data_IF_702390956185
#
_entry.id   IF_702390956185
#
_cell.length_a   1.000
_cell.length_b   1.000
_cell.length_c   1.000
_cell.angle_alpha   90.00
_cell.angle_beta   90.00
_cell.angle_gamma   90.00
#
_symmetry.space_group_name_H-M   'P 1'
#
loop_
_entity.id
_entity.type
_entity.pdbx_description
1 polymer ?
#
# COMPACT_ATOMS: atom_id res chain seq x y z
N UNK A 1 -5.65 -73.97 8.59
CA UNK A 1 -4.04 -73.03 7.84
C UNK A 1 -4.48 -71.51 7.83
N UNK A 2 -3.90 -71.15 8.90
CA UNK A 2 -3.85 -70.15 9.33
C UNK A 2 -3.04 -68.79 8.82
N UNK A 3 -2.73 -68.36 8.05
CA UNK A 3 -2.12 -67.25 7.07
C UNK A 3 -1.79 -66.04 8.20
N UNK A 4 -1.07 -65.57 8.91
CA UNK A 4 -0.70 -64.49 9.44
C UNK A 4 0.09 -63.78 9.34
N UNK A 5 -0.88 -62.74 8.54
CA UNK A 5 -0.59 -61.86 7.94
C UNK A 5 0.25 -60.15 9.17
N UNK A 6 1.41 -60.17 9.33
CA UNK A 6 2.13 -59.39 9.97
C UNK A 6 2.00 -57.97 9.55
N UNK A 7 1.21 -57.19 9.41
CA UNK A 7 1.47 -55.40 9.48
C UNK A 7 2.63 -54.80 10.29
N UNK A 8 3.77 -54.67 9.38
CA UNK A 8 4.67 -54.19 9.74
C UNK A 8 4.53 -52.64 9.88
N UNK A 9 4.03 -52.11 10.93
CA UNK A 9 4.03 -50.64 11.21
C UNK A 9 5.36 -50.27 11.27
N UNK A 10 5.63 -49.76 9.90
CA UNK A 10 6.85 -48.77 9.29
C UNK A 10 7.06 -46.94 9.81
N UNK A 11 7.60 -47.39 10.99
CA UNK A 11 8.31 -45.86 12.10
C UNK A 11 8.35 -44.59 10.92
N UNK A 12 7.60 -43.66 10.35
CA UNK A 12 8.14 -42.18 9.79
C UNK A 12 9.70 -41.91 10.57
N UNK A 13 10.43 -41.79 9.91
CA UNK A 13 11.65 -41.24 10.43
C UNK A 13 11.64 -39.45 10.11
N UNK A 14 11.69 -39.27 10.45
CA UNK A 14 11.70 -37.75 10.02
C UNK A 14 13.06 -37.06 9.49
N UNK A 15 13.24 -37.63 8.23
CA UNK A 15 14.52 -37.31 7.95
C UNK A 15 14.59 -35.67 7.53
N UNK A 16 15.67 -35.11 8.15
CA UNK A 16 16.56 -33.81 8.51
C UNK A 16 16.22 -33.27 7.02
N UNK A 17 15.65 -32.50 6.65
CA UNK A 17 15.93 -31.80 5.28
C UNK A 17 16.98 -31.61 4.62
N UNK A 18 17.44 -31.99 3.64
CA UNK A 18 18.91 -31.86 2.85
C UNK A 18 18.59 -30.47 2.59
N UNK A 19 20.46 -29.34 2.46
CA UNK A 19 19.37 -28.29 2.17
C UNK A 19 20.92 -28.33 0.85
N UNK A 20 20.56 -27.60 -0.64
CA UNK A 20 21.17 -27.55 -1.31
C UNK A 20 22.35 -26.87 -1.41
N UNK A 21 23.76 -27.07 -1.77
CA UNK A 21 24.79 -26.44 -1.28
C UNK A 21 24.84 -25.08 -2.18
N UNK A 22 25.79 -24.10 -1.70
CA UNK A 22 25.77 -22.55 -2.42
C UNK A 22 26.19 -22.75 -4.02
N UNK A 23 26.77 -24.00 -4.34
CA UNK A 23 27.11 -23.47 -5.66
C UNK A 23 25.65 -24.46 -6.41
N UNK A 24 25.03 -25.10 -6.17
CA UNK A 24 23.86 -26.15 -6.80
C UNK A 24 22.67 -24.38 -6.84
N UNK A 25 22.60 -23.75 -5.83
CA UNK A 25 22.27 -22.58 -5.64
C UNK A 25 22.54 -21.04 -6.54
N UNK A 26 23.48 -20.96 -7.01
CA UNK A 26 24.10 -20.20 -7.88
C UNK A 26 23.49 -20.73 -9.16
N UNK A 27 23.42 -21.99 -9.34
CA UNK A 27 22.78 -22.43 -11.30
C UNK A 27 21.42 -21.58 -11.40
N UNK A 28 20.61 -21.76 -9.69
CA UNK A 28 19.41 -21.48 -9.96
C UNK A 28 18.74 -20.10 -10.03
N UNK A 29 19.70 -19.18 -9.55
CA UNK A 29 20.03 -18.46 -9.01
C UNK A 29 20.11 -17.32 -10.46
N UNK A 30 21.05 -17.98 -11.48
CA UNK A 30 21.38 -17.59 -12.32
C UNK A 30 20.15 -17.72 -13.16
N UNK A 31 19.92 -18.92 -13.20
CA UNK A 31 18.16 -18.85 -13.83
C UNK A 31 17.22 -17.55 -13.70
N UNK A 32 17.20 -17.29 -12.27
CA UNK A 32 16.03 -16.52 -12.27
C UNK A 32 16.50 -14.58 -12.27
N UNK A 33 18.13 -14.68 -12.60
CA UNK A 33 17.85 -13.18 -12.76
C UNK A 33 18.16 -12.99 -13.87
N UNK A 34 17.97 -14.50 -15.13
CA UNK A 34 17.76 -13.73 -16.57
C UNK A 34 15.98 -13.78 -16.55
N UNK A 35 15.39 -14.03 -15.52
CA UNK A 35 14.03 -13.11 -15.36
C UNK A 35 13.32 -14.79 -15.45
N UNK A 36 13.57 -15.86 -15.40
CA UNK A 36 12.86 -16.88 -15.86
C UNK A 36 12.18 -17.29 -14.20
N UNK A 37 11.09 -16.56 -13.89
CA UNK A 37 10.27 -16.82 -12.51
C UNK A 37 9.80 -18.90 -12.44
N UNK A 38 9.18 -18.91 -13.86
CA UNK A 38 8.44 -20.11 -13.94
C UNK A 38 9.07 -20.85 -14.92
N UNK A 39 10.29 -21.43 -14.70
CA UNK A 39 10.93 -22.55 -15.80
C UNK A 39 9.83 -23.76 -16.03
N UNK A 40 9.97 -23.93 -17.44
CA UNK A 40 9.23 -24.90 -18.35
C UNK A 40 10.11 -26.57 -17.65
N UNK A 41 9.43 -27.51 -17.87
CA UNK A 41 10.02 -29.16 -17.55
C UNK A 41 11.22 -28.92 -18.07
N UNK A 42 11.45 -29.06 -19.23
CA UNK A 42 12.76 -29.00 -20.04
C UNK A 42 13.90 -28.38 -19.47
N UNK A 43 13.78 -26.88 -19.00
CA UNK A 43 14.23 -26.27 -18.52
C UNK A 43 14.30 -26.60 -16.85
N UNK A 44 13.87 -27.30 -16.42
CA UNK A 44 13.52 -27.75 -14.92
C UNK A 44 15.16 -29.02 -15.05
N UNK A 45 14.39 -29.59 -16.04
CA UNK A 45 15.50 -31.15 -16.50
C UNK A 45 17.13 -30.72 -16.45
N UNK A 46 17.26 -29.28 -17.42
CA UNK A 46 18.93 -29.38 -18.05
C UNK A 46 19.03 -28.33 -16.40
N UNK A 47 18.30 -27.68 -15.76
CA UNK A 47 18.81 -27.29 -14.57
C UNK A 47 19.30 -28.28 -13.55
N UNK A 48 18.48 -29.48 -13.46
CA UNK A 48 18.50 -30.67 -12.80
C UNK A 48 19.73 -31.21 -13.18
N UNK A 49 20.17 -31.58 -14.12
CA UNK A 49 21.25 -31.93 -14.86
C UNK A 49 22.53 -31.19 -14.31
N UNK A 50 22.45 -30.12 -14.47
CA UNK A 50 23.53 -29.25 -14.10
C UNK A 50 24.01 -29.35 -12.62
N UNK A 51 23.05 -29.27 -11.73
CA UNK A 51 23.02 -29.61 -10.71
C UNK A 51 23.55 -30.90 -10.27
N UNK A 52 23.24 -31.72 -10.98
CA UNK A 52 24.17 -33.55 -10.90
C UNK A 52 25.21 -33.16 -11.68
N UNK A 53 25.96 -32.56 -12.68
CA UNK A 53 26.99 -32.50 -12.43
C UNK A 53 28.04 -32.10 -11.30
N UNK A 54 27.05 -30.99 -11.04
CA UNK A 54 27.77 -30.89 -9.09
C UNK A 54 28.28 -31.70 -8.06
N UNK A 55 28.14 -32.71 -8.48
CA UNK A 55 27.68 -33.79 -7.43
C UNK A 55 26.56 -34.39 -6.73
N UNK A 56 25.05 -33.13 -6.90
CA UNK A 56 24.08 -33.37 -6.07
C UNK A 56 23.24 -34.08 -6.57
N UNK A 57 23.15 -35.65 -6.48
CA UNK A 57 22.42 -36.32 -7.53
C UNK A 57 21.02 -37.24 -6.79
N UNK A 58 21.12 -36.17 -5.16
CA UNK A 58 20.20 -36.57 -4.42
C UNK A 58 19.07 -35.75 -5.14
N UNK A 59 19.03 -34.18 -5.46
CA UNK A 59 18.33 -33.33 -5.95
C UNK A 59 17.31 -33.87 -7.06
N UNK A 60 15.85 -33.60 -6.84
CA UNK A 60 14.89 -34.28 -7.73
C UNK A 60 14.34 -32.90 -8.71
N UNK A 61 13.69 -33.26 -9.73
CA UNK A 61 13.00 -32.32 -10.43
C UNK A 61 11.38 -31.40 -9.40
N UNK A 62 11.05 -32.30 -8.32
CA UNK A 62 10.42 -31.46 -7.89
C UNK A 62 10.79 -30.43 -6.79
N UNK A 63 12.22 -30.96 -6.12
CA UNK A 63 12.50 -30.23 -5.51
C UNK A 63 13.33 -28.49 -5.94
N UNK A 64 13.84 -29.05 -7.44
CA UNK A 64 13.76 -27.71 -8.38
C UNK A 64 12.52 -26.70 -8.36
N UNK A 65 11.51 -27.38 -8.61
CA UNK A 65 10.17 -26.56 -8.81
C UNK A 65 9.75 -26.08 -7.33
N UNK A 66 9.67 -26.81 -6.05
CA UNK A 66 9.09 -26.23 -5.31
C UNK A 66 10.15 -25.21 -4.39
N UNK A 67 11.41 -25.09 -5.14
CA UNK A 67 12.48 -23.84 -4.90
C UNK A 67 11.93 -22.53 -5.68
N UNK A 68 11.51 -22.68 -6.98
CA UNK A 68 11.19 -21.78 -7.88
C UNK A 68 9.71 -21.16 -6.99
N UNK A 69 8.84 -21.80 -6.58
CA UNK A 69 7.24 -21.71 -5.87
C UNK A 69 7.99 -20.63 -4.54
N UNK A 70 9.35 -21.40 -3.76
CA UNK A 70 9.33 -20.78 -2.45
C UNK A 70 9.83 -19.18 -3.22
N UNK A 71 10.95 -19.37 -3.44
CA UNK A 71 11.37 -18.05 -4.42
C UNK A 71 10.40 -17.04 -4.45
N UNK A 72 9.45 -17.72 -5.34
CA UNK A 72 8.56 -16.54 -5.45
C UNK A 72 7.71 -16.21 -4.37
N UNK A 73 7.41 -17.15 -3.77
CA UNK A 73 6.54 -16.33 -2.34
C UNK A 73 7.30 -15.08 -1.58
N UNK A 74 8.25 -15.50 -1.54
CA UNK A 74 9.41 -14.71 -0.88
C UNK A 74 9.38 -13.26 -1.45
N UNK A 75 9.57 -13.90 -2.97
CA UNK A 75 9.41 -11.84 -3.69
C UNK A 75 8.24 -10.78 -3.92
N UNK A 76 7.04 -12.27 -3.28
CA UNK A 76 5.65 -11.59 -3.25
C UNK A 76 5.70 -10.76 -1.93
N UNK A 77 6.28 -11.35 -0.77
CA UNK A 77 6.07 -11.14 1.06
C UNK A 77 6.81 -10.07 0.72
N UNK A 78 8.11 -10.12 0.19
CA UNK A 78 9.05 -8.74 0.25
C UNK A 78 8.79 -7.38 -0.49
N UNK A 79 7.82 -7.92 -1.55
CA UNK A 79 7.12 -6.73 -2.24
C UNK A 79 5.91 -6.20 -1.58
N UNK A 80 4.73 -6.92 -1.08
CA UNK A 80 3.99 -6.83 0.35
C UNK A 80 4.49 -5.48 1.35
N UNK A 81 5.99 -5.97 1.94
CA UNK A 81 6.14 -5.88 2.93
C UNK A 81 6.90 -4.15 2.69
N UNK A 82 7.55 -4.26 1.11
CA UNK A 82 8.13 -2.94 0.85
C UNK A 82 6.87 -1.62 0.59
N UNK A 83 5.90 -2.37 0.29
CA UNK A 83 4.94 -1.46 -0.32
C UNK A 83 4.27 -1.07 1.36
N UNK A 84 3.74 -1.56 2.42
CA UNK A 84 3.52 -1.36 3.63
C UNK A 84 4.28 -0.19 4.38
N UNK A 85 5.68 -0.47 3.81
CA UNK A 85 7.08 0.52 4.27
C UNK A 85 6.60 1.69 3.72
N UNK A 86 6.41 1.85 2.34
CA UNK A 86 6.32 2.88 1.70
C UNK A 86 4.91 3.57 2.13
N UNK A 87 3.63 2.72 2.00
CA UNK A 87 2.53 3.70 2.93
C UNK A 87 3.02 3.70 4.42
N UNK A 88 3.90 3.46 5.31
CA UNK A 88 4.25 3.82 6.50
C UNK A 88 5.00 5.15 6.41
N UNK A 89 4.81 6.20 5.14
CA UNK A 89 4.85 7.39 5.11
C UNK A 89 3.93 8.30 6.16
N UNK A 90 4.56 8.25 7.21
CA UNK A 90 3.98 9.30 8.48
C UNK A 90 2.76 10.40 8.36
N UNK A 91 1.42 9.40 7.79
CA UNK A 91 0.16 10.38 8.29
C UNK A 91 -0.17 10.24 9.49
N UNK A 92 0.23 10.93 10.34
CA UNK A 92 -0.58 12.04 11.12
C UNK A 92 -1.90 11.63 11.64
N UNK A 93 -1.95 11.62 13.04
CA UNK A 93 -2.45 11.36 13.98
C UNK A 93 -3.27 9.51 13.72
N UNK A 94 -2.35 8.70 15.00
CA UNK A 94 -2.79 7.52 15.12
C UNK A 94 -4.25 7.38 14.89
N UNK A 95 -4.50 6.85 13.12
CA UNK A 95 -5.54 5.98 13.02
C UNK A 95 -6.64 5.67 14.22
N UNK A 96 -5.89 4.77 14.94
CA UNK A 96 -6.23 4.24 16.56
C UNK A 96 -7.30 5.84 17.20
N UNK A 97 -6.45 6.26 17.60
CA UNK A 97 -7.02 7.61 18.02
C UNK A 97 -8.00 8.37 17.75
N UNK A 98 -8.20 8.96 16.12
CA UNK A 98 -9.37 8.81 15.16
C UNK A 98 -10.62 7.86 15.58
N UNK A 99 -10.46 6.54 15.70
CA UNK A 99 -10.92 5.36 15.26
C UNK A 99 -12.06 5.71 16.86
N UNK A 100 -10.95 5.72 17.76
CA UNK A 100 -11.35 5.97 19.29
C UNK A 100 -12.34 7.31 19.48
N UNK A 101 -12.02 7.78 18.99
CA UNK A 101 -12.89 9.51 19.06
C UNK A 101 -14.53 8.59 18.69
N UNK A 102 -14.51 8.23 17.42
CA UNK A 102 -15.57 7.58 16.56
C UNK A 102 -16.39 6.52 17.63
N UNK A 103 -16.04 5.84 18.50
CA UNK A 103 -17.06 4.72 19.09
C UNK A 103 -16.71 5.65 20.45
N UNK A 104 -16.39 6.49 20.66
CA UNK A 104 -16.87 7.53 21.87
C UNK A 104 -17.86 7.89 21.67
N UNK A 105 -18.23 9.07 20.36
CA UNK A 105 -18.66 9.43 20.23
C UNK A 105 -20.19 8.86 19.36
N UNK A 106 -20.54 7.91 18.77
CA UNK A 106 -21.33 7.30 18.49
C UNK A 106 -21.32 6.01 18.70
N UNK A 107 -21.47 4.97 19.90
CA UNK A 107 -21.54 3.54 19.87
C UNK A 107 -22.51 2.98 18.38
N UNK A 108 -23.40 3.26 18.26
CA UNK A 108 -23.86 2.40 16.91
C UNK A 108 -23.68 3.43 15.42
N UNK A 109 -22.31 3.81 15.05
CA UNK A 109 -22.24 4.76 13.96
C UNK A 109 -23.15 3.73 12.77
N UNK A 110 -23.68 4.71 11.78
CA UNK A 110 -24.14 4.28 10.94
C UNK A 110 -23.37 3.68 9.59
N UNK A 111 -23.40 2.98 8.48
CA UNK A 111 -22.41 1.96 7.64
C UNK A 111 -21.95 3.40 6.42
N UNK A 112 -22.77 4.49 6.32
CA UNK A 112 -22.20 5.17 5.74
C UNK A 112 -21.13 6.30 6.50
N UNK A 113 -21.35 6.62 7.71
CA UNK A 113 -20.11 6.95 9.04
C UNK A 113 -19.02 6.19 8.93
N UNK A 114 -19.30 4.99 8.63
CA UNK A 114 -17.76 3.69 8.98
C UNK A 114 -17.16 4.09 7.59
N UNK A 115 -18.06 4.14 6.15
CA UNK A 115 -17.28 4.35 4.88
C UNK A 115 -16.34 5.84 4.95
N UNK A 116 -16.71 6.60 5.70
CA UNK A 116 -16.13 7.97 5.33
C UNK A 116 -14.71 7.80 6.45
N UNK A 117 -15.26 6.83 7.47
CA UNK A 117 -14.20 6.53 8.38
C UNK A 117 -12.93 5.83 8.22
N UNK A 118 -13.33 5.16 7.00
CA UNK A 118 -12.78 3.85 6.34
C UNK A 118 -12.03 4.56 5.05
N UNK A 119 -11.94 5.87 4.59
CA UNK A 119 -11.90 6.60 3.80
C UNK A 119 -10.36 7.18 4.48
N UNK A 120 -10.70 8.02 5.61
CA UNK A 120 -10.04 9.01 6.31
C UNK A 120 -8.69 8.32 6.62
N UNK A 121 -8.47 7.09 7.59
CA UNK A 121 -7.91 6.17 8.18
C UNK A 121 -7.39 5.17 7.25
N UNK A 122 -7.62 5.37 5.63
CA UNK A 122 -7.45 4.52 5.09
C UNK A 122 -7.13 2.93 5.16
N UNK A 123 -8.43 2.80 5.84
CA UNK A 123 -8.60 1.36 6.47
C UNK A 123 -10.01 1.02 5.49
N UNK A 124 -10.04 -0.43 5.50
CA UNK A 124 -11.44 -0.97 5.04
C UNK A 124 -12.75 -0.82 5.83
N UNK A 125 -13.60 -0.76 5.21
CA UNK A 125 -14.90 -0.58 6.01
C UNK A 125 -14.90 -1.43 7.14
N UNK A 126 -14.93 -2.64 7.15
CA UNK A 126 -15.27 -4.06 7.35
C UNK A 126 -14.05 -4.02 8.91
N UNK A 127 -13.10 -3.26 8.59
CA UNK A 127 -11.69 -3.07 9.67
C UNK A 127 -12.38 -2.37 11.04
N UNK A 128 -12.96 -1.08 10.28
CA UNK A 128 -13.26 0.05 11.20
C UNK A 128 -14.60 -0.78 11.85
N UNK A 129 -15.32 -1.21 11.37
CA UNK A 129 -16.76 -1.98 11.77
C UNK A 129 -16.58 -2.82 12.78
N UNK A 130 -15.27 -3.99 12.74
CA UNK A 130 -15.28 -4.97 13.70
C UNK A 130 -13.91 -4.39 15.06
N UNK A 131 -13.53 -3.31 14.48
CA UNK A 131 -12.90 -2.29 15.63
C UNK A 131 -13.82 -1.65 16.68
N UNK A 132 -14.76 -0.93 16.01
CA UNK A 132 -16.19 -0.55 16.94
C UNK A 132 -17.01 -1.27 17.51
N UNK A 133 -16.85 -2.48 17.43
CA UNK A 133 -17.59 -3.56 17.67
C UNK A 133 -16.97 -3.99 19.18
N UNK A 134 -15.37 -4.16 18.95
CA UNK A 134 -14.63 -4.65 19.87
C UNK A 134 -14.16 -3.88 20.89
N UNK A 135 -14.39 -2.46 20.61
CA UNK A 135 -14.15 -0.79 21.64
C UNK A 135 -15.24 -0.32 22.21
N UNK A 136 -16.34 -0.77 21.74
CA UNK A 136 -17.70 -0.29 22.48
C UNK A 136 -17.85 -1.17 23.22
N UNK A 137 -18.01 -0.86 24.51
CA UNK A 137 -18.28 -1.73 26.25
C UNK A 137 -19.98 -2.12 25.86
N UNK A 138 -20.07 -3.06 25.01
CA UNK A 138 -21.98 -3.39 25.26
C UNK A 138 -22.14 -2.47 26.83
N UNK A 139 -22.87 -1.71 26.58
CA UNK A 139 -23.54 -1.25 27.93
C UNK A 139 -24.83 -2.17 27.76
N UNK A 140 -24.56 -3.62 28.30
CA UNK A 140 -25.65 -4.73 28.34
C UNK A 140 -26.56 -3.71 29.17
N UNK A 141 -27.69 -2.75 28.69
CA UNK A 141 -28.72 -2.57 29.36
C UNK A 141 -29.77 -3.85 29.49
N UNK A 142 -29.69 -5.29 28.87
CA UNK A 142 -30.37 -6.21 28.73
C UNK A 142 -29.65 -7.32 29.85
N UNK A 143 -29.24 -7.08 31.01
CA UNK A 143 -28.41 -7.66 32.14
C UNK A 143 -29.28 -8.02 33.82
N UNK A 144 -31.02 -7.41 33.39
CA UNK A 144 -31.94 -7.32 33.88
C UNK A 144 -32.63 -8.67 33.11
N UNK A 145 -32.94 -9.78 33.50
CA UNK A 145 -33.93 -10.81 33.18
C UNK A 145 -33.14 -11.63 32.05
N UNK A 146 -32.47 -12.92 32.44
CA UNK A 146 -32.52 -13.97 32.20
C UNK A 146 -31.52 -15.00 32.32
N UNK A 147 -31.81 -15.11 33.35
CA UNK A 147 -31.36 -16.34 34.66
C UNK A 147 -32.34 -17.98 33.99
N UNK A 148 -31.87 -18.78 32.81
CA UNK A 148 -32.64 -19.46 32.73
C UNK A 148 -32.37 -20.20 31.26
N UNK A 149 -30.74 -20.85 30.72
CA UNK A 149 -30.65 -21.92 30.06
C UNK A 149 -29.21 -22.21 30.25
N UNK A 150 -28.56 -23.68 30.79
CA UNK A 150 -29.41 -24.86 29.87
C UNK A 150 -28.41 -25.41 28.57
N UNK A 151 -27.53 -26.21 28.99
CA UNK A 151 -26.59 -27.19 27.89
C UNK A 151 -27.28 -27.58 26.67
N UNK A 152 -26.68 -27.00 25.53
CA UNK A 152 -26.62 -28.24 24.43
C UNK A 152 -25.97 -27.10 23.03
N UNK A 153 -25.04 -28.39 22.78
CA UNK A 153 -24.37 -28.97 21.59
C UNK A 153 -24.39 -28.56 20.38
N UNK A 154 -23.72 -28.54 19.54
CA UNK A 154 -23.34 -29.20 18.32
C UNK A 154 -23.79 -28.54 17.37
N UNK A 155 -23.18 -28.05 16.51
CA UNK A 155 -23.98 -27.92 14.83
C UNK A 155 -22.61 -27.62 14.04
N UNK A 156 -21.74 -28.09 13.10
CA UNK A 156 -22.24 -29.25 11.81
C UNK A 156 -22.08 -28.38 10.61
N UNK A 157 -21.52 -28.42 9.68
CA UNK A 157 -21.23 -28.10 8.38
C UNK A 157 -21.68 -26.74 7.65
N UNK A 158 -21.10 -26.22 6.45
CA UNK A 158 -21.19 -26.15 5.67
C UNK A 158 -20.30 -25.46 4.29
N UNK A 159 -19.78 -26.21 3.56
CA UNK A 159 -18.85 -25.73 2.44
C UNK A 159 -19.68 -25.04 1.21
N UNK A 160 -19.38 -23.47 1.20
CA UNK A 160 -20.16 -23.15 0.29
C UNK A 160 -19.16 -22.61 -1.45
N UNK A 161 -19.21 -23.35 -2.27
CA UNK A 161 -18.67 -23.07 -3.45
C UNK A 161 -19.61 -21.76 -4.12
N UNK A 162 -19.02 -20.34 -4.18
CA UNK A 162 -19.47 -19.71 -5.10
C UNK A 162 -18.61 -19.22 -6.39
N UNK A 163 -18.75 -19.96 -7.49
CA UNK A 163 -18.49 -19.31 -8.80
C UNK A 163 -19.33 -17.97 -8.86
N UNK A 164 -19.04 -16.87 -8.62
CA UNK A 164 -19.61 -15.81 -9.45
C UNK A 164 -19.37 -15.03 -10.37
N UNK A 165 -19.66 -14.99 -11.82
CA UNK A 165 -19.32 -14.10 -12.79
C UNK A 165 -19.42 -12.69 -12.49
N UNK A 166 -18.75 -12.50 -13.96
CA UNK A 166 -18.98 -11.06 -15.06
C UNK A 166 -18.22 -9.45 -13.99
N UNK A 167 -17.05 -9.46 -14.93
CA UNK A 167 -16.59 -8.46 -15.00
C UNK A 167 -17.25 -7.16 -16.15
N UNK A 168 -17.60 -6.47 -15.94
CA UNK A 168 -18.40 -5.23 -17.06
C UNK A 168 -17.19 -4.30 -17.82
N UNK A 169 -17.16 -4.84 -18.52
CA UNK A 169 -16.68 -3.86 -19.69
C UNK A 169 -16.63 -2.91 -20.41
N UNK A 170 -16.05 -1.53 -19.46
CA UNK A 170 -16.36 -0.32 -19.41
C UNK A 170 -15.82 0.28 -21.26
N UNK A 171 -16.67 0.70 -21.99
CA UNK A 171 -16.10 1.22 -23.67
C UNK A 171 -15.91 2.57 -23.20
N UNK A 172 -14.44 2.84 -23.80
CA UNK A 172 -14.22 4.35 -23.97
C UNK A 172 -14.91 5.12 -25.19
N UNK A 173 -15.87 5.78 -24.88
CA UNK A 173 -16.12 6.80 -25.90
C UNK A 173 -15.41 7.69 -26.02
N UNK A 174 -14.84 7.51 -27.30
CA UNK A 174 -14.16 8.89 -27.97
C UNK A 174 -14.59 10.18 -28.61
N UNK A 175 -14.93 11.29 -27.83
CA UNK A 175 -15.74 12.05 -28.44
C UNK A 175 -14.65 12.78 -29.31
N UNK A 176 -14.65 13.16 -30.72
CA UNK A 176 -14.24 13.98 -31.74
C UNK A 176 -14.60 15.61 -31.36
N UNK A 177 -13.65 16.52 -31.28
CA UNK A 177 -14.15 17.89 -31.39
C UNK A 177 -13.57 18.32 -32.92
N UNK A 178 -15.22 18.69 -33.14
CA UNK A 178 -14.89 19.52 -34.62
C UNK A 178 -14.36 20.58 -35.11
N UNK A 179 -14.20 20.75 -35.98
CA UNK A 179 -13.51 21.81 -36.92
C UNK A 179 -14.50 23.14 -36.45
N UNK A 180 -13.85 24.40 -36.48
CA UNK A 180 -14.93 25.71 -36.79
C UNK A 180 -13.93 26.39 -38.05
N UNK A 181 -14.57 27.04 -39.01
CA UNK A 181 -13.87 27.52 -40.17
C UNK A 181 -13.93 29.39 -39.82
N UNK A 182 -12.82 29.79 -40.38
CA UNK A 182 -12.84 31.35 -40.78
C UNK A 182 -13.88 31.46 -41.90
N UNK A 183 -13.78 32.99 -42.67
CA UNK A 183 -12.91 34.20 -42.23
C UNK A 183 -13.48 35.60 -42.34
N UNK A 184 -12.94 36.59 -42.03
CA UNK A 184 -13.06 38.01 -42.36
C UNK A 184 -11.34 38.52 -42.44
N UNK A 185 -11.40 39.20 -43.18
CA UNK A 185 -10.00 40.44 -43.58
C UNK A 185 -10.12 42.07 -43.56
N UNK A 186 -9.85 42.41 -42.57
CA UNK A 186 -9.20 44.38 -42.41
C UNK A 186 -7.94 44.65 -42.53
N UNK A 187 -7.70 45.16 -43.19
CA UNK A 187 -6.13 45.82 -43.67
C UNK A 187 -6.30 47.07 -42.70
N UNK A 188 -5.46 46.97 -41.42
CA UNK A 188 -4.53 48.23 -40.66
C UNK A 188 -3.43 47.87 -40.39
N UNK A 189 -2.44 48.61 -41.64
CA UNK A 189 -1.29 48.67 -40.99
C UNK A 189 -0.65 49.35 -39.14
N UNK A 190 -0.45 48.61 -38.40
CA UNK A 190 -0.12 49.42 -37.12
C UNK A 190 1.28 48.21 -37.29
N UNK A 191 2.71 48.79 -37.14
CA UNK A 191 3.63 48.06 -36.81
C UNK A 191 4.25 46.96 -35.10
N UNK A 192 3.74 45.92 -35.38
CA UNK A 192 3.01 45.08 -34.01
C UNK A 192 4.49 44.98 -33.45
N UNK A 193 4.16 45.84 -31.94
CA UNK A 193 5.51 45.31 -31.05
C UNK A 193 5.17 43.91 -30.46
N UNK A 194 6.20 42.87 -30.37
CA UNK A 194 5.85 41.50 -30.29
C UNK A 194 5.42 41.41 -29.49
N UNK A 195 4.20 40.18 -29.58
CA UNK A 195 3.31 39.66 -28.46
C UNK A 195 3.94 39.49 -27.47
N UNK A 196 3.93 39.91 -25.89
CA UNK A 196 4.68 39.85 -24.73
C UNK A 196 4.07 38.44 -24.33
N UNK A 197 4.54 37.09 -24.82
CA UNK A 197 4.24 36.05 -24.59
C UNK A 197 3.34 35.58 -22.93
N UNK A 198 1.82 35.75 -23.19
CA UNK A 198 0.71 35.52 -21.91
C UNK A 198 1.26 34.32 -21.36
N UNK A 199 2.30 33.96 -20.55
CA UNK A 199 1.92 33.09 -19.73
C UNK A 199 1.36 32.97 -18.90
N UNK A 200 0.99 31.64 -18.66
CA UNK A 200 -0.73 31.56 -18.12
C UNK A 200 -0.25 31.67 -16.29
N UNK A 201 -0.79 32.07 -15.33
CA UNK A 201 -0.75 32.12 -13.89
C UNK A 201 -0.30 30.66 -13.47
N UNK A 202 -0.62 29.71 -13.43
CA UNK A 202 0.18 28.46 -14.07
C UNK A 202 1.26 28.26 -14.22
N UNK A 203 1.79 28.42 -15.44
CA UNK A 203 3.44 28.20 -15.73
C UNK A 203 4.28 28.93 -15.35
N UNK A 204 3.70 30.57 -14.65
CA UNK A 204 4.31 31.39 -13.87
C UNK A 204 4.49 30.96 -12.32
N UNK A 205 3.73 30.36 -12.17
CA UNK A 205 3.72 29.49 -10.35
C UNK A 205 4.55 28.73 -10.83
N UNK A 206 4.71 27.82 -11.77
CA UNK A 206 5.57 26.30 -12.14
C UNK A 206 7.19 27.08 -12.70
N UNK A 207 7.28 28.20 -13.58
CA UNK A 207 8.72 28.23 -13.53
C UNK A 207 9.42 29.38 -12.18
N UNK A 208 8.33 29.72 -11.11
CA UNK A 208 8.64 30.11 -10.11
C UNK A 208 8.91 29.47 -8.91
N UNK A 209 8.38 27.97 -8.82
CA UNK A 209 8.87 26.61 -8.39
C UNK A 209 10.50 26.02 -9.03
N UNK A 210 10.16 26.11 -10.02
CA UNK A 210 11.22 25.77 -10.62
C UNK A 210 12.49 26.15 -10.88
N UNK A 211 12.27 27.79 -10.85
CA UNK A 211 13.70 28.97 -9.78
C UNK A 211 13.77 28.82 -8.88
N UNK A 212 13.05 28.52 -7.68
CA UNK A 212 13.57 28.51 -6.21
C UNK A 212 14.13 26.84 -6.42
N UNK A 213 13.50 25.83 -6.83
CA UNK A 213 14.37 24.62 -6.92
C UNK A 213 15.42 24.49 -7.57
N UNK A 214 16.02 25.13 -8.57
CA UNK A 214 17.50 25.42 -9.23
C UNK A 214 18.25 26.91 -8.99
N UNK A 215 18.26 27.52 -8.11
CA UNK A 215 18.51 28.80 -7.51
C UNK A 215 18.88 28.20 -6.34
N UNK A 216 18.51 26.66 -5.37
CA UNK A 216 18.92 26.65 -4.28
C UNK A 216 20.70 26.78 -4.55
N UNK A 217 21.91 26.96 -3.63
CA UNK A 217 22.79 27.05 -3.82
C UNK A 217 23.16 25.49 -3.50
N UNK A 218 23.89 24.73 -4.05
CA UNK A 218 24.74 23.94 -3.92
C UNK A 218 24.38 23.01 -3.01
N UNK A 219 23.85 22.21 -2.75
CA UNK A 219 23.15 20.90 -1.10
C UNK A 219 23.95 21.61 0.22
N UNK A 220 22.85 22.09 0.43
CA UNK A 220 23.16 22.56 1.97
C UNK A 220 24.08 21.88 2.83
N UNK A 221 25.02 21.27 3.37
CA UNK A 221 25.67 20.71 4.43
C UNK A 221 25.13 19.40 4.80
N UNK A 222 25.19 18.50 4.46
CA UNK A 222 24.35 17.49 5.79
C UNK A 222 24.45 17.37 6.90
N UNK A 223 23.99 17.49 7.62
CA UNK A 223 24.53 17.83 9.27
C UNK A 223 24.85 16.46 10.02
N UNK A 224 26.23 16.34 10.49
CA UNK A 224 26.51 15.33 11.10
C UNK A 224 26.12 14.77 12.29
N UNK A 225 25.38 16.07 13.05
CA UNK A 225 25.07 15.91 14.34
C UNK A 225 23.84 16.62 14.54
N UNK A 226 23.14 15.89 15.99
CA UNK A 226 21.77 16.53 15.97
C UNK A 226 21.47 17.86 16.48
N UNK A 227 23.14 18.46 17.42
CA UNK A 227 22.79 19.94 17.86
C UNK A 227 22.98 20.57 16.38
N UNK A 228 23.49 20.11 15.20
CA UNK A 228 23.94 20.68 13.87
C UNK A 228 22.49 20.75 12.64
N UNK A 229 22.09 19.48 13.11
CA UNK A 229 20.59 19.49 12.54
C UNK A 229 19.23 20.71 13.32
N UNK A 230 19.67 20.61 14.63
CA UNK A 230 18.80 21.45 15.59
C UNK A 230 18.97 23.01 15.21
N UNK A 231 19.97 23.42 15.01
CA UNK A 231 20.38 24.72 14.14
C UNK A 231 20.24 25.00 13.08
N UNK A 232 20.19 24.13 12.31
CA UNK A 232 19.96 24.79 10.83
C UNK A 232 18.22 24.56 10.62
N UNK A 233 17.20 23.87 11.73
CA UNK A 233 15.85 23.95 11.92
C UNK A 233 15.35 24.88 12.92
N UNK A 234 15.78 25.28 13.19
CA UNK A 234 15.74 26.25 14.20
C UNK A 234 15.15 27.79 13.80
N UNK A 235 15.55 28.35 12.53
CA UNK A 235 14.55 29.17 12.08
C UNK A 235 13.34 28.93 11.62
N UNK A 236 13.21 27.85 11.01
CA UNK A 236 11.54 27.38 10.74
C UNK A 236 10.89 26.78 11.96
N UNK A 237 11.41 26.34 12.61
CA UNK A 237 10.69 26.01 13.87
C UNK A 237 9.82 27.70 14.39
N UNK A 238 10.55 28.65 14.64
CA UNK A 238 10.49 30.12 15.28
C UNK A 238 9.71 30.73 14.09
N UNK A 239 9.28 30.33 12.89
CA UNK A 239 8.62 30.43 11.88
C UNK A 239 7.38 30.21 12.10
N UNK A 240 7.57 28.55 12.21
CA UNK A 240 6.16 27.56 12.42
C UNK A 240 5.36 28.09 13.90
N UNK A 241 6.08 28.31 14.70
CA UNK A 241 5.29 29.07 15.97
C UNK A 241 5.06 30.65 15.73
N UNK A 242 5.21 31.25 15.04
CA UNK A 242 5.08 32.90 14.20
C UNK A 242 3.58 32.29 13.92
N UNK A 243 3.60 31.64 13.21
CA UNK A 243 2.59 31.42 12.34
C UNK A 243 1.26 30.47 12.84
N UNK A 244 1.64 29.81 14.05
CA UNK A 244 0.58 29.06 14.57
C UNK A 244 -0.07 30.08 15.43
N UNK A 245 1.08 31.09 16.36
CA UNK A 245 0.25 32.66 17.54
C UNK A 245 -0.57 33.17 16.49
N UNK A 246 -0.23 33.56 14.95
CA UNK A 246 -0.57 34.45 13.88
C UNK A 246 -2.46 33.59 14.19
N UNK A 247 -2.02 32.12 13.90
CA UNK A 247 -3.40 31.74 13.49
C UNK A 247 -4.51 31.77 14.80
N UNK A 248 -3.37 31.64 16.03
CA UNK A 248 -4.72 31.81 18.02
C UNK A 248 -4.69 33.44 17.79
N UNK A 249 -4.22 33.95 17.85
CA UNK A 249 -4.66 35.51 17.66
C UNK A 249 -5.77 36.00 16.61
N UNK A 250 -5.21 35.29 15.56
CA UNK A 250 -6.69 35.90 14.37
C UNK A 250 -6.18 37.18 13.37
N UNK A 251 -4.52 37.32 13.91
CA UNK A 251 -3.69 38.39 13.21
C UNK A 251 -3.21 37.51 11.87
N UNK A 252 -3.73 36.49 11.43
CA UNK A 252 -3.85 36.13 9.90
C UNK A 252 -4.32 36.80 9.16
N UNK A 253 -5.86 36.96 9.72
CA UNK A 253 -6.63 37.95 8.98
C UNK A 253 -6.27 39.25 8.34
N UNK A 254 -5.38 39.62 9.18
CA UNK A 254 -4.64 40.99 8.60
C UNK A 254 -3.54 40.89 7.61
N UNK A 255 -3.21 39.87 6.98
CA UNK A 255 -2.11 39.26 5.66
C UNK A 255 -3.26 39.05 4.84
N UNK A 256 -4.33 38.92 5.05
CA UNK A 256 -5.68 38.75 3.33
C UNK A 256 -5.72 37.30 3.32
N UNK A 257 -5.79 36.50 4.81
CA UNK A 257 -5.89 35.55 4.83
C UNK A 257 -7.73 35.23 5.25
N UNK A 258 -8.47 35.58 4.59
CA UNK A 258 -9.61 35.83 4.86
C UNK A 258 -10.04 34.16 5.06
N UNK A 259 -10.03 33.78 6.37
CA UNK A 259 -10.90 32.54 7.05
C UNK A 259 -12.38 32.33 6.36
N UNK A 260 -12.64 31.62 5.06
CA UNK A 260 -13.93 31.37 4.82
C UNK A 260 -14.71 30.55 5.95
N UNK A 261 -15.48 31.01 6.82
CA UNK A 261 -16.35 30.53 7.31
C UNK A 261 -16.92 30.10 6.52
N UNK A 262 -17.35 28.65 6.79
CA UNK A 262 -18.32 27.96 5.82
C UNK A 262 -19.53 28.23 6.60
N UNK A 263 -20.40 28.99 6.85
CA UNK A 263 -21.95 28.88 7.35
C UNK A 263 -22.63 27.83 6.82
#
# INVERSE_FOLDING_TARGET
MDSNEASVATKATTTKRRHLPADGQLVLQKVLDKGVTHPLKPQRLELLNQIHDLGHTWYTEESVNHWFIHRRRKMKQSQAQARSAATSVDTSMDAHHLINILSSATPNPSWKLIETWAKLTHSTPDDVQRWVKDNNPVVDQSSVNNLASGSGRRSSIVAEDAESDEEPLMKRVVSGSAANPAPANVPASYSPSPPIPQISPEDQLLSAIHAGLSSSPSDPPLPRSSSQFNTLFAPYETMMDDFVNDVKTGSISDRGWNMFVLT
#
